data_IF_392726058086
#
_entry.id   IF_392726058086
#
_cell.length_a   1.000
_cell.length_b   1.000
_cell.length_c   1.000
_cell.angle_alpha   90.00
_cell.angle_beta   90.00
_cell.angle_gamma   90.00
#
_symmetry.space_group_name_H-M   'P 1'
#
loop_
_entity.id
_entity.type
_entity.pdbx_description
1 polymer ?
#
# COMPACT_ATOMS: atom_id res chain seq x y z
N UNK A 1 4.27 -21.95 0.01
CA UNK A 1 5.56 -22.25 0.23
C UNK A 1 5.63 -21.65 1.76
N UNK A 2 6.28 -22.03 3.07
CA UNK A 2 6.77 -21.48 3.53
C UNK A 2 7.94 -21.08 3.50
N UNK A 3 8.36 -19.65 4.24
CA UNK A 3 9.46 -19.27 4.02
C UNK A 3 9.93 -19.02 5.74
N UNK A 4 10.50 -19.62 6.50
CA UNK A 4 11.03 -19.70 7.43
C UNK A 4 12.61 -18.93 7.68
N UNK A 5 12.29 -18.31 8.74
CA UNK A 5 14.32 -17.70 8.94
C UNK A 5 14.27 -16.50 8.22
N UNK A 6 13.56 -16.45 7.54
CA UNK A 6 13.59 -14.88 6.30
C UNK A 6 13.28 -13.59 7.56
N UNK A 7 13.95 -12.55 7.75
CA UNK A 7 13.50 -11.52 8.24
C UNK A 7 13.13 -10.39 7.07
N UNK A 8 11.83 -10.57 6.80
CA UNK A 8 11.17 -10.03 6.07
C UNK A 8 11.46 -8.53 5.60
N UNK A 9 11.53 -7.64 6.89
CA UNK A 9 11.62 -6.26 7.04
C UNK A 9 13.25 -6.13 6.34
N UNK A 10 13.85 -6.67 6.85
CA UNK A 10 15.53 -6.48 6.15
C UNK A 10 15.57 -6.72 5.26
N UNK A 11 14.88 -7.66 4.41
CA UNK A 11 14.66 -7.73 2.76
C UNK A 11 14.00 -6.74 1.82
N UNK A 12 12.94 -6.18 2.59
CA UNK A 12 12.88 -5.30 1.88
C UNK A 12 13.17 -3.92 1.80
N UNK A 13 13.57 -3.83 3.32
CA UNK A 13 14.75 -2.38 3.16
C UNK A 13 15.78 -2.63 2.34
N UNK A 14 16.62 -3.54 2.25
CA UNK A 14 17.82 -3.99 1.40
C UNK A 14 16.91 -3.72 -0.10
N UNK A 15 16.28 -4.16 -0.58
CA UNK A 15 16.00 -4.12 -2.01
C UNK A 15 15.37 -2.82 -2.42
N UNK A 16 14.86 -1.96 -1.66
CA UNK A 16 14.73 -0.54 -1.60
C UNK A 16 15.88 0.26 -1.57
N UNK A 17 16.76 -0.09 -0.78
CA UNK A 17 18.13 0.87 -0.99
C UNK A 17 19.02 0.54 -1.85
N UNK A 18 19.24 -0.85 -2.35
CA UNK A 18 19.93 -1.32 -3.93
C UNK A 18 19.65 -0.13 -5.00
N UNK A 19 18.31 0.53 -5.00
CA UNK A 19 17.92 0.92 -5.75
C UNK A 19 17.94 2.81 -5.27
N UNK A 20 18.43 3.23 -4.44
CA UNK A 20 18.51 4.46 -3.81
C UNK A 20 17.33 4.83 -2.99
N UNK A 21 15.96 3.75 -3.08
CA UNK A 21 15.10 4.00 -2.19
C UNK A 21 14.74 3.85 -0.89
N UNK A 22 13.85 4.32 0.54
CA UNK A 22 13.68 4.06 1.37
C UNK A 22 12.38 4.02 1.73
N UNK A 23 11.83 2.94 2.32
CA UNK A 23 10.35 3.08 3.17
C UNK A 23 10.41 3.72 4.28
N UNK A 24 8.66 4.45 4.48
CA UNK A 24 9.32 4.98 5.94
C UNK A 24 7.70 4.86 6.25
N UNK A 25 7.26 4.21 7.52
CA UNK A 25 6.05 4.24 8.22
C UNK A 25 5.62 5.74 8.28
N UNK A 26 4.18 6.18 7.95
CA UNK A 26 3.37 7.78 8.09
C UNK A 26 2.82 7.09 9.30
N UNK A 27 3.62 8.42 10.09
CA UNK A 27 3.13 8.19 11.86
C UNK A 27 2.41 9.94 11.65
N UNK A 28 1.32 10.18 12.59
CA UNK A 28 0.97 11.33 13.11
C UNK A 28 1.77 13.00 13.16
N UNK A 29 3.17 12.25 13.15
CA UNK A 29 3.96 13.47 13.18
C UNK A 29 4.43 13.73 11.77
N UNK A 30 4.71 12.18 11.11
CA UNK A 30 5.39 12.25 9.72
C UNK A 30 3.88 12.95 8.56
N UNK A 31 2.49 12.41 9.09
CA UNK A 31 1.79 13.04 8.56
C UNK A 31 1.68 14.48 8.40
N UNK A 32 2.02 15.18 9.71
CA UNK A 32 1.59 16.83 10.16
C UNK A 32 2.98 17.70 9.61
N UNK A 33 4.18 16.90 9.30
CA UNK A 33 5.27 17.60 8.66
C UNK A 33 4.89 17.61 7.34
N UNK A 34 4.89 16.78 6.90
CA UNK A 34 4.99 16.33 4.81
C UNK A 34 3.47 16.71 4.33
N UNK A 35 2.37 17.14 5.11
CA UNK A 35 1.24 17.12 4.81
C UNK A 35 1.01 17.64 3.53
N UNK A 36 1.81 19.07 3.35
CA UNK A 36 1.49 19.73 1.54
C UNK A 36 2.24 18.89 0.48
N UNK A 37 3.54 17.90 0.92
CA UNK A 37 4.62 16.95 -0.20
C UNK A 37 3.36 16.14 -0.46
N UNK A 38 2.41 15.37 0.79
CA UNK A 38 1.38 13.71 1.00
C UNK A 38 0.37 14.38 0.06
N UNK A 39 -0.08 15.56 0.16
CA UNK A 39 -1.11 16.03 -0.72
C UNK A 39 -1.19 16.32 -2.34
N UNK A 40 -0.07 16.98 -2.44
CA UNK A 40 0.60 17.40 -3.74
C UNK A 40 0.80 16.00 -4.98
N UNK A 41 1.86 15.07 -3.72
CA UNK A 41 1.52 13.86 -4.57
C UNK A 41 0.39 12.96 -5.03
N UNK A 42 -0.52 12.87 -3.81
CA UNK A 42 -1.72 12.72 -3.89
C UNK A 42 -2.93 13.38 -4.97
N UNK A 43 -2.77 14.18 -5.09
CA UNK A 43 -3.59 15.12 -6.16
C UNK A 43 -3.04 15.47 -7.39
N UNK A 44 -1.69 15.25 -7.35
CA UNK A 44 -1.37 15.19 -8.48
C UNK A 44 -1.80 13.61 -9.58
N UNK A 45 -1.76 12.49 -8.77
CA UNK A 45 -2.09 11.13 -9.04
C UNK A 45 -3.59 10.66 -9.71
N UNK A 46 -4.16 11.92 -8.62
CA UNK A 46 -5.73 11.56 -8.87
C UNK A 46 -6.33 12.09 -10.24
N UNK A 47 -5.63 13.74 -10.25
CA UNK A 47 -6.40 14.11 -11.41
C UNK A 47 -5.60 13.48 -12.45
N UNK A 48 -4.79 13.04 -12.59
CA UNK A 48 -4.29 12.24 -13.80
C UNK A 48 -5.29 11.17 -14.29
N UNK A 49 -5.98 10.63 -13.12
CA UNK A 49 -7.05 9.85 -13.17
C UNK A 49 -8.61 9.81 -13.35
N UNK A 50 -8.62 11.32 -13.42
CA UNK A 50 -9.59 11.51 -12.95
C UNK A 50 -10.68 11.36 -13.67
N UNK A 51 -11.06 11.11 -15.16
CA UNK A 51 -11.62 10.74 -16.42
C UNK A 51 -11.19 9.53 -16.52
N UNK A 52 -10.73 8.52 -15.92
CA UNK A 52 -10.78 7.02 -15.97
C UNK A 52 -11.73 6.19 -15.29
N UNK A 53 -11.35 7.34 -13.13
CA UNK A 53 -11.98 6.69 -12.55
C UNK A 53 -13.30 7.73 -11.68
N UNK A 54 -13.24 9.08 -12.16
CA UNK A 54 -13.93 10.19 -11.13
C UNK A 54 -13.44 10.57 -9.90
N UNK A 55 -12.00 10.27 -9.64
CA UNK A 55 -11.12 10.43 -8.31
C UNK A 55 -11.48 12.12 -8.86
N UNK A 56 -11.90 12.29 -7.14
CA UNK A 56 -11.35 14.51 -6.72
C UNK A 56 -10.43 14.17 -5.87
N UNK A 57 -9.78 15.23 -5.87
CA UNK A 57 -8.85 15.63 -5.34
C UNK A 57 -8.88 15.16 -3.71
N UNK A 58 -8.32 15.55 -3.13
CA UNK A 58 -8.76 15.38 -0.96
C UNK A 58 -8.32 16.37 -0.43
N UNK A 59 -8.73 16.52 0.38
CA UNK A 59 -8.76 18.25 1.41
C UNK A 59 -7.41 17.72 2.47
N UNK A 60 -7.08 18.88 3.06
CA UNK A 60 -5.97 18.86 3.99
C UNK A 60 -6.57 17.89 5.29
N UNK A 61 -7.97 18.33 5.92
CA UNK A 61 -8.60 17.41 6.99
C UNK A 61 -8.87 16.11 6.72
N UNK A 62 -9.35 16.08 5.44
CA UNK A 62 -8.98 14.41 5.15
C UNK A 62 -7.58 13.54 5.68
N UNK A 63 -6.51 13.95 5.45
CA UNK A 63 -5.48 13.82 5.77
C UNK A 63 -5.04 13.88 7.53
N UNK A 64 -5.42 15.17 7.82
CA UNK A 64 -5.51 15.44 8.84
C UNK A 64 -6.16 15.00 10.13
N UNK A 65 -7.45 14.43 9.94
CA UNK A 65 -8.58 14.04 10.45
C UNK A 65 -8.01 12.61 11.89
N UNK A 66 -8.28 13.09 13.00
CA UNK A 66 -8.07 12.85 14.17
C UNK A 66 -8.34 11.47 14.64
N UNK A 67 -9.38 11.08 13.95
CA UNK A 67 -9.84 9.22 14.12
C UNK A 67 -8.68 8.49 14.53
N UNK A 68 -8.91 7.41 15.85
CA UNK A 68 -7.94 6.68 16.48
C UNK A 68 -7.77 5.77 15.12
N UNK A 69 -6.40 5.09 15.24
CA UNK A 69 -5.63 4.00 14.19
C UNK A 69 -6.06 4.63 12.75
N UNK A 70 -6.37 5.72 12.55
CA UNK A 70 -6.14 6.33 10.73
C UNK A 70 -5.22 6.35 10.61
N UNK A 71 -4.67 6.17 9.18
CA UNK A 71 -3.38 6.04 8.42
C UNK A 71 -2.13 4.96 9.63
N UNK A 72 -2.77 3.98 10.39
CA UNK A 72 -1.89 3.26 10.94
C UNK A 72 -1.80 2.12 10.14
N UNK A 73 -0.17 2.05 10.13
CA UNK A 73 0.44 1.23 8.57
C UNK A 73 0.34 1.64 7.33
N UNK A 74 0.22 2.48 7.21
CA UNK A 74 0.49 3.55 6.07
C UNK A 74 2.04 3.86 5.64
N UNK A 75 2.53 3.93 4.39
CA UNK A 75 3.90 3.44 4.09
C UNK A 75 3.95 4.73 3.16
N UNK A 76 5.20 5.25 3.01
CA UNK A 76 5.58 5.70 2.05
C UNK A 76 7.10 5.48 1.74
N UNK A 77 7.37 4.89 0.37
CA UNK A 77 9.17 4.98 -0.36
C UNK A 77 9.02 6.46 -1.09
N UNK A 78 10.36 7.03 -0.65
CA UNK A 78 11.17 8.18 -0.85
C UNK A 78 12.48 7.25 -1.74
N UNK A 79 12.42 8.41 -2.44
CA UNK A 79 14.26 8.27 -3.39
C UNK A 79 14.92 9.20 -2.60
N UNK A 80 16.44 9.30 -2.86
CA UNK A 80 17.17 10.05 -2.36
C UNK A 80 17.17 11.48 -2.44
N UNK A 81 16.49 12.26 -2.98
CA UNK A 81 15.98 13.39 -2.84
C UNK A 81 15.20 13.62 -1.83
N UNK A 82 14.39 12.52 -0.67
CA UNK A 82 13.55 12.64 -0.36
C UNK A 82 12.18 12.71 -1.14
N UNK A 83 11.83 12.52 -2.40
CA UNK A 83 10.36 13.20 -3.12
C UNK A 83 10.08 11.54 -3.05
N UNK A 84 8.68 11.81 -2.76
CA UNK A 84 7.44 10.47 -2.37
C UNK A 84 7.40 10.03 -4.14
N UNK A 85 7.89 9.11 -4.23
CA UNK A 85 7.36 7.68 -4.96
C UNK A 85 6.43 6.83 -4.86
N UNK A 86 6.31 6.27 -4.07
CA UNK A 86 4.83 5.61 -3.70
C UNK A 86 4.12 5.82 -2.24
N UNK A 87 3.00 5.69 -1.90
CA UNK A 87 2.54 6.07 -1.12
C UNK A 87 1.36 4.92 -0.56
N UNK A 88 1.05 4.71 0.27
CA UNK A 88 -0.20 3.78 0.54
C UNK A 88 -0.66 4.19 2.37
N UNK A 89 -1.87 4.22 1.97
CA UNK A 89 -2.89 4.38 3.33
C UNK A 89 -3.82 3.32 3.63
N UNK A 90 -3.75 3.01 4.78
CA UNK A 90 -3.77 1.68 5.92
C UNK A 90 -4.66 2.36 6.77
N UNK A 91 -6.02 1.88 7.14
CA UNK A 91 -6.32 2.20 9.06
C UNK A 91 -6.04 0.83 9.79
N UNK A 92 -7.00 0.88 10.89
CA UNK A 92 -7.11 -0.57 11.46
C UNK A 92 -8.42 -0.03 12.71
N UNK A 93 -8.90 -1.07 12.25
CA UNK A 93 -10.42 -1.49 13.20
C UNK A 93 -10.60 -3.05 13.61
N UNK A 94 -10.84 -3.25 14.56
CA UNK A 94 -10.99 -4.14 15.41
C UNK A 94 -9.40 -5.18 15.09
N UNK A 95 -9.72 -6.20 14.27
CA UNK A 95 -7.96 -7.01 13.90
C UNK A 95 -7.69 -6.93 12.38
N UNK A 96 -8.76 -5.77 11.90
CA UNK A 96 -8.40 -6.25 9.92
C UNK A 96 -7.47 -4.61 9.64
N UNK A 97 -6.37 -4.59 9.18
CA UNK A 97 -5.73 -3.81 8.44
C UNK A 97 -6.85 -3.18 7.37
N UNK A 98 -7.37 -2.22 7.29
CA UNK A 98 -7.71 -1.91 5.77
C UNK A 98 -7.16 -0.86 4.98
N UNK A 99 -7.15 -1.60 3.68
CA UNK A 99 -6.54 -0.29 2.73
C UNK A 99 -7.38 0.55 2.16
N UNK A 100 -7.11 1.28 2.13
CA UNK A 100 -7.47 2.47 1.67
C UNK A 100 -7.48 3.07 -0.16
N UNK A 101 -6.51 3.15 -0.01
CA UNK A 101 -5.72 3.69 -1.19
C UNK A 101 -4.01 3.65 -1.62
N UNK A 102 -3.33 3.53 -2.41
CA UNK A 102 -1.86 2.81 -3.04
C UNK A 102 -1.62 4.21 -4.22
N UNK A 103 -1.05 4.73 -4.38
CA UNK A 103 -0.43 5.79 -5.10
C UNK A 103 1.22 5.72 -5.57
N UNK A 104 1.49 5.35 -6.99
CA UNK A 104 2.60 5.11 -7.47
C UNK A 104 2.70 6.19 -8.99
N UNK A 105 4.53 6.71 -8.81
CA UNK A 105 4.44 7.29 -9.74
C UNK A 105 4.74 6.44 -11.11
N UNK A 106 4.08 7.17 -11.96
CA UNK A 106 4.46 6.25 -13.52
C UNK A 106 6.02 5.95 -14.04
N UNK A 107 6.91 6.94 -13.50
CA UNK A 107 8.23 6.76 -13.53
C UNK A 107 8.45 5.77 -12.84
N UNK A 108 8.66 5.38 -11.76
CA UNK A 108 8.99 4.41 -11.01
C UNK A 108 8.56 2.99 -10.91
N UNK A 109 7.27 2.95 -12.23
CA UNK A 109 7.21 1.20 -12.60
C UNK A 109 8.60 0.52 -13.21
N UNK A 110 8.20 -0.70 -12.31
CA UNK A 110 9.17 -1.77 -12.63
C UNK A 110 10.48 -1.70 -11.01
N UNK A 111 10.13 -1.05 -10.03
CA UNK A 111 11.13 -0.97 -8.84
C UNK A 111 10.24 -1.93 -7.93
N UNK A 112 9.18 -2.51 -8.32
CA UNK A 112 8.42 -3.66 -7.73
C UNK A 112 7.51 -2.57 -6.00
N UNK A 113 7.48 -1.66 -6.33
CA UNK A 113 7.06 -0.71 -4.60
C UNK A 113 5.95 -2.02 -4.05
N UNK A 114 4.85 -1.59 -4.83
CA UNK A 114 3.71 -2.48 -4.57
C UNK A 114 3.69 -3.66 -3.80
N UNK A 115 4.93 -4.63 -4.37
CA UNK A 115 4.98 -5.49 -3.72
C UNK A 115 5.63 -5.80 -3.05
N UNK A 116 6.76 -4.60 -2.56
CA UNK A 116 7.84 -4.93 -1.58
C UNK A 116 6.78 -3.72 -0.71
N UNK A 117 5.70 -2.89 -0.96
CA UNK A 117 5.03 -2.27 0.14
C UNK A 117 4.37 -3.37 0.89
N UNK A 118 3.31 -4.50 0.54
CA UNK A 118 2.72 -5.60 0.89
C UNK A 118 3.77 -6.39 1.54
N UNK A 119 4.94 -6.58 1.33
CA UNK A 119 5.70 -7.91 2.30
C UNK A 119 5.58 -6.85 3.40
N UNK A 120 6.31 -5.61 3.35
CA UNK A 120 6.17 -4.56 4.79
C UNK A 120 5.38 -4.55 5.59
N UNK A 121 3.80 -4.50 4.95
CA UNK A 121 2.65 -4.17 5.31
C UNK A 121 2.60 -5.65 5.97
N UNK A 122 2.33 -6.68 5.50
CA UNK A 122 1.71 -7.83 6.23
C UNK A 122 3.00 -8.24 7.07
N UNK A 123 4.30 -7.86 7.17
CA UNK A 123 4.93 -8.55 8.62
C UNK A 123 4.70 -7.58 9.57
N UNK A 124 4.66 -5.98 9.32
CA UNK A 124 4.24 -5.27 10.04
C UNK A 124 3.00 -5.84 10.92
N UNK A 125 2.01 -6.16 10.27
CA UNK A 125 0.73 -6.44 11.09
C UNK A 125 0.68 -7.65 11.83
N UNK A 126 1.11 -9.03 11.24
CA UNK A 126 1.71 -10.47 11.85
C UNK A 126 2.21 -9.60 12.90
N UNK A 127 3.20 -8.94 12.98
CA UNK A 127 4.04 -8.86 14.58
C UNK A 127 3.30 -7.95 15.68
N UNK A 128 2.17 -7.35 14.97
CA UNK A 128 1.49 -6.55 15.73
C UNK A 128 0.13 -7.33 16.43
N UNK A 129 -0.01 -8.77 15.96
CA UNK A 129 -0.95 -9.93 16.03
C UNK A 129 -2.18 -9.46 14.74
N UNK A 130 -2.51 -8.41 14.25
CA UNK A 130 -3.40 -8.91 13.05
C UNK A 130 -3.02 -10.04 12.06
N UNK A 131 -4.38 -10.50 11.60
CA UNK A 131 -4.27 -11.66 10.46
C UNK A 131 -4.56 -11.71 9.37
N UNK A 132 -5.21 -10.60 8.77
CA UNK A 132 -5.89 -10.36 8.22
C UNK A 132 -5.84 -9.12 7.84
N UNK A 133 -6.29 -8.24 6.18
CA UNK A 133 -6.42 -7.28 5.47
C UNK A 133 -7.21 -7.05 4.35
N UNK A 134 -8.27 -5.85 3.91
CA UNK A 134 -9.27 -5.87 3.28
C UNK A 134 -9.42 -4.43 2.41
N UNK A 135 -9.83 -4.35 1.92
CA UNK A 135 -10.22 -3.11 0.91
C UNK A 135 -10.88 -2.92 -0.30
N UNK A 136 -11.14 -2.18 -0.88
CA UNK A 136 -12.01 -2.17 -1.88
C UNK A 136 -10.94 -1.60 -3.19
N UNK A 137 -11.61 -2.29 -4.38
CA UNK A 137 -11.34 -1.61 -5.86
C UNK A 137 -12.24 -1.59 -6.59
N UNK A 138 -12.35 0.11 -6.98
CA UNK A 138 -12.70 0.09 -9.02
C UNK A 138 -12.58 -0.94 -9.67
N UNK A 139 -13.92 -1.94 -10.02
CA UNK A 139 -14.12 -2.96 -11.10
C UNK A 139 -13.27 -2.17 -12.69
N UNK A 140 -13.58 -1.13 -12.96
CA UNK A 140 -12.39 -0.50 -13.70
C UNK A 140 -10.92 -0.71 -13.55
N UNK A 141 -10.38 -0.78 -12.52
CA UNK A 141 -9.12 -1.06 -12.29
C UNK A 141 -8.11 -2.16 -12.55
N UNK A 142 -8.15 -2.86 -13.38
CA UNK A 142 -7.86 -4.03 -13.85
C UNK A 142 -6.56 -4.57 -13.74
N UNK A 143 -5.67 -3.55 -14.06
CA UNK A 143 -3.98 -3.21 -13.11
C UNK A 143 -4.18 -4.06 -11.94
N UNK A 144 -4.33 -3.09 -10.97
CA UNK A 144 -4.56 -3.11 -9.29
C UNK A 144 -4.84 -4.47 -9.37
N UNK A 145 -6.24 -5.09 -9.58
CA UNK A 145 -6.85 -6.19 -9.65
C UNK A 145 -6.47 -7.78 -10.09
N UNK A 146 -5.88 -7.78 -11.08
CA UNK A 146 -4.75 -8.34 -11.81
C UNK A 146 -3.61 -8.79 -10.17
N UNK A 147 -2.85 -7.56 -10.27
CA UNK A 147 -1.77 -7.44 -9.42
C UNK A 147 -2.11 -7.94 -7.62
N UNK A 148 -2.71 -7.73 -7.23
CA UNK A 148 -3.77 -8.08 -5.74
C UNK A 148 -4.04 -9.92 -6.14
N UNK A 149 -4.35 -9.92 -6.57
CA UNK A 149 -4.59 -11.34 -6.91
C UNK A 149 -4.01 -12.33 -7.14
N UNK A 150 -2.40 -12.11 -8.13
CA UNK A 150 -1.76 -12.56 -8.10
C UNK A 150 -0.69 -12.54 -6.83
N UNK A 151 -1.00 -11.87 -5.93
CA UNK A 151 -0.36 -11.58 -4.88
C UNK A 151 -1.09 -12.42 -3.35
N UNK A 152 -2.25 -12.94 -3.64
CA UNK A 152 -3.02 -14.08 -3.25
C UNK A 152 -4.14 -13.72 -2.47
N UNK A 153 -4.36 -11.83 -2.62
CA UNK A 153 -6.05 -11.53 -2.53
C UNK A 153 -7.34 -12.43 -3.17
N UNK A 154 -7.81 -12.06 -2.34
CA UNK A 154 -9.61 -12.79 -2.98
C UNK A 154 -10.72 -12.03 -2.97
N UNK A 155 -11.26 -12.07 -4.29
CA UNK A 155 -12.74 -11.70 -4.02
C UNK A 155 -13.36 -12.39 -3.65
N UNK A 156 -14.03 -11.51 -2.38
CA UNK A 156 -15.06 -11.39 -1.43
C UNK A 156 -16.41 -11.38 -1.71
N UNK A 157 -16.59 -10.35 -2.55
CA UNK A 157 -18.11 -9.81 -2.60
C UNK A 157 -17.90 -8.67 -3.35
N UNK A 158 -18.75 -7.94 -4.22
CA UNK A 158 -19.27 -6.50 -4.63
C UNK A 158 -20.34 -5.54 -4.04
N UNK A 159 -19.86 -4.40 -3.91
CA UNK A 159 -20.01 -3.33 -3.41
C UNK A 159 -20.18 -2.49 -4.21
N UNK A 160 -22.10 -2.26 -4.26
CA UNK A 160 -22.55 -1.07 -5.14
C UNK A 160 -22.52 -0.89 -6.53
N UNK A 161 -22.32 -2.47 -7.06
CA UNK A 161 -21.71 -2.70 -8.40
C UNK A 161 -20.65 -2.06 -9.18
N UNK A 162 -19.76 -1.35 -8.36
CA UNK A 162 -18.84 -0.57 -8.87
C UNK A 162 -17.03 -1.08 -8.36
N UNK A 163 -17.53 -1.93 -7.44
CA UNK A 163 -16.47 -1.97 -6.60
C UNK A 163 -16.02 -3.67 -6.02
N UNK A 164 -15.11 -4.16 -6.03
CA UNK A 164 -15.06 -5.19 -5.84
C UNK A 164 -13.99 -5.02 -3.82
N UNK A 165 -14.88 -5.82 -3.28
CA UNK A 165 -14.06 -6.33 -1.39
C UNK A 165 -13.39 -7.52 -2.08
N UNK A 166 -12.26 -6.59 -1.59
CA UNK A 166 -10.97 -7.86 -1.06
C UNK A 166 -10.55 -8.12 -0.04
N UNK A 167 -10.15 -9.44 0.16
CA UNK A 167 -9.77 -10.02 1.81
C UNK A 167 -8.12 -10.45 1.15
N UNK A 168 -7.47 -10.81 2.53
CA UNK A 168 -6.33 -11.37 2.52
C UNK A 168 -6.19 -11.47 3.80
N UNK A 169 -5.50 -12.85 3.86
CA UNK A 169 -4.78 -13.35 4.93
C UNK A 169 -2.91 -12.69 4.72
N UNK A 170 -2.70 -12.16 6.08
CA UNK A 170 -1.62 -11.51 5.81
C UNK A 170 -0.12 -12.34 5.54
N UNK A 171 0.01 -13.29 6.07
CA UNK A 171 1.30 -14.61 6.36
C UNK A 171 1.29 -15.06 4.61
N UNK A 172 -0.41 -15.68 3.91
CA UNK A 172 -0.35 -16.30 2.57
C UNK A 172 0.33 -15.44 1.44
N UNK A 173 -0.46 -13.98 2.03
CA UNK A 173 0.06 -12.88 0.93
C UNK A 173 1.26 -12.29 0.47
N UNK A 174 2.10 -12.62 1.95
CA UNK A 174 3.34 -11.98 2.08
C UNK A 174 4.20 -12.90 1.64
N UNK A 175 4.03 -14.18 2.13
CA UNK A 175 4.45 -15.47 1.05
C UNK A 175 4.72 -15.53 -0.07
N UNK A 176 3.48 -15.75 -0.65
CA UNK A 176 3.27 -15.50 -2.32
C UNK A 176 4.20 -14.14 -2.85
N UNK A 177 3.66 -12.79 -2.35
CA UNK A 177 4.39 -11.43 -3.12
C UNK A 177 6.15 -12.01 -2.82
N UNK A 178 6.57 -12.56 -1.52
CA UNK A 178 8.14 -12.64 -1.54
C UNK A 178 8.73 -13.62 -2.91
N UNK A 179 7.64 -14.77 -2.89
CA UNK A 179 8.06 -15.49 -4.26
C UNK A 179 7.78 -14.63 -5.44
N UNK A 180 7.06 -14.32 -5.68
CA UNK A 180 6.62 -13.01 -6.87
C UNK A 180 8.29 -12.21 -7.06
N UNK A 181 8.70 -11.57 -5.88
CA UNK A 181 9.65 -10.63 -6.30
C UNK A 181 10.75 -11.36 -6.44
N UNK A 182 11.12 -12.82 -5.79
CA UNK A 182 12.54 -13.55 -6.08
C UNK A 182 12.27 -13.82 -8.10
N UNK A 183 11.10 -14.37 -7.91
CA UNK A 183 10.93 -14.80 -9.41
C UNK A 183 11.20 -14.03 -10.51
N UNK A 184 11.06 -12.43 -10.35
CA UNK A 184 11.18 -11.14 -11.39
C UNK A 184 10.02 -10.89 -11.96
N UNK A 185 8.50 -11.33 -11.19
CA UNK A 185 7.49 -11.68 -11.84
C UNK A 185 6.44 -10.29 -10.98
#
# INVERSE_FOLDING_TARGET
MEYTGINFHEFVDSALAKNGFKIVLISKQVMESRIDDIMSFVNSIRNEHFEVYGWKEESREYFLNPLNDKWKYSFMILNQKDEICFLNFSSVYDKIIHNHCTYARKDTRGFNFAKLHIIKLCQTGLDNGFTHQEGFWPKSNNGSIILFLKMGWKIQNIRNDQELFMIADLEKVRNQTYGLVLAGK
#
